data_IF_912839736072
#
_entry.id   IF_912839736072
#
_cell.length_a   1.000
_cell.length_b   1.000
_cell.length_c   1.000
_cell.angle_alpha   90.00
_cell.angle_beta   90.00
_cell.angle_gamma   90.00
#
_symmetry.space_group_name_H-M   'P 1'
#
loop_
_entity.id
_entity.type
_entity.pdbx_description
1 polymer ?
#
# COMPACT_ATOMS: atom_id res chain seq x y z
N UNK A 1 10.17 -19.44 13.54
CA UNK A 1 9.77 -19.14 15.21
C UNK A 1 9.33 -20.67 15.79
N UNK A 2 9.92 -20.63 16.68
CA UNK A 2 9.59 -22.13 17.29
C UNK A 2 7.89 -21.49 18.25
N UNK A 3 7.24 -22.53 18.29
CA UNK A 3 6.15 -22.37 19.82
C UNK A 3 6.32 -21.75 20.62
N UNK A 4 7.56 -22.19 21.29
CA UNK A 4 8.17 -21.66 22.26
C UNK A 4 8.32 -20.25 22.52
N UNK A 5 9.11 -19.93 21.12
CA UNK A 5 9.54 -18.02 20.61
C UNK A 5 8.59 -17.54 20.46
N UNK A 6 7.58 -17.69 19.98
CA UNK A 6 5.96 -17.04 19.89
C UNK A 6 5.49 -16.90 21.14
N UNK A 7 5.61 -17.81 22.15
CA UNK A 7 5.05 -17.64 23.81
C UNK A 7 5.54 -16.51 24.33
N UNK A 8 6.76 -16.87 24.28
CA UNK A 8 7.95 -15.64 25.17
C UNK A 8 7.32 -14.16 24.30
N UNK A 9 7.53 -13.77 23.16
CA UNK A 9 7.16 -12.86 22.60
C UNK A 9 5.66 -12.25 23.23
N UNK A 10 4.48 -13.34 23.27
CA UNK A 10 3.58 -12.78 23.68
C UNK A 10 3.24 -12.44 25.07
N UNK A 11 3.92 -13.03 26.17
CA UNK A 11 3.88 -12.78 27.12
C UNK A 11 4.71 -11.61 27.03
N UNK A 12 5.64 -11.62 26.62
CA UNK A 12 6.39 -10.04 27.00
C UNK A 12 5.62 -8.55 25.72
N UNK A 13 4.73 -9.17 25.16
CA UNK A 13 4.07 -8.12 24.68
C UNK A 13 2.50 -7.81 26.10
N UNK A 14 2.37 -8.81 26.39
CA UNK A 14 0.94 -8.42 27.76
C UNK A 14 1.51 -7.56 28.48
N UNK A 15 3.17 -7.59 28.58
CA UNK A 15 3.86 -6.69 29.95
C UNK A 15 3.56 -5.10 29.75
N UNK A 16 3.14 -4.92 28.15
CA UNK A 16 3.34 -3.66 27.41
C UNK A 16 1.21 -3.29 27.36
N UNK A 17 0.40 -4.45 27.41
CA UNK A 17 -0.85 -4.00 26.87
C UNK A 17 -1.34 -4.19 25.72
N UNK A 18 -0.15 -4.66 25.25
CA UNK A 18 -0.09 -4.66 23.60
C UNK A 18 -0.52 -6.43 23.33
N UNK A 19 -1.45 -6.08 21.84
CA UNK A 19 -1.44 -7.78 21.11
C UNK A 19 -0.51 -7.64 19.91
N UNK A 20 0.06 -8.56 20.36
CA UNK A 20 1.03 -8.75 18.64
C UNK A 20 0.64 -9.12 17.32
N UNK A 21 -0.83 -9.45 17.32
CA UNK A 21 -1.43 -10.08 16.25
C UNK A 21 -1.64 -8.49 15.32
N UNK A 22 -2.16 -7.03 16.30
CA UNK A 22 -2.35 -6.18 15.92
C UNK A 22 -0.93 -5.24 15.58
N UNK A 23 0.16 -5.82 15.39
CA UNK A 23 1.28 -5.20 15.06
C UNK A 23 1.83 -6.46 13.59
N UNK A 24 1.34 -7.83 13.61
CA UNK A 24 1.73 -8.46 12.53
C UNK A 24 0.41 -8.25 11.32
N UNK A 25 -0.19 -7.57 11.54
CA UNK A 25 -0.97 -7.11 10.73
C UNK A 25 -1.18 -6.00 10.08
N UNK A 26 -1.96 -4.61 9.58
CA UNK A 26 -1.52 -3.78 8.85
C UNK A 26 -2.07 -2.57 9.62
N UNK A 27 -1.50 -2.70 10.96
CA UNK A 27 -1.52 -1.29 12.13
C UNK A 27 -1.97 -0.18 11.07
N UNK A 28 -2.41 1.23 11.45
CA UNK A 28 -2.21 2.45 11.09
C UNK A 28 -0.63 2.98 11.56
N UNK A 29 0.31 4.13 11.18
CA UNK A 29 1.04 4.21 11.54
C UNK A 29 0.52 4.91 13.28
N UNK A 30 -0.43 5.86 13.36
CA UNK A 30 -1.36 6.13 14.86
C UNK A 30 -0.48 5.21 15.61
N UNK A 31 -1.40 3.63 15.37
CA UNK A 31 -1.53 2.85 16.36
C UNK A 31 -0.09 2.26 16.63
N UNK A 32 0.81 2.45 15.67
CA UNK A 32 2.03 2.12 15.79
C UNK A 32 2.53 2.62 17.08
N UNK A 33 2.85 4.38 16.78
CA UNK A 33 3.09 5.21 17.75
C UNK A 33 2.57 4.92 18.93
N UNK A 34 1.23 4.60 19.24
CA UNK A 34 0.44 4.10 20.46
C UNK A 34 1.20 3.36 20.96
N UNK A 35 1.60 1.97 20.73
CA UNK A 35 2.45 1.00 20.99
C UNK A 35 3.51 1.21 21.54
N UNK A 36 4.83 2.53 20.91
CA UNK A 36 5.99 2.15 20.87
C UNK A 36 5.62 3.34 21.95
N UNK A 37 4.87 3.96 22.28
CA UNK A 37 4.73 5.07 23.61
C UNK A 37 4.51 4.26 24.78
N UNK A 38 3.10 3.47 24.64
CA UNK A 38 3.41 2.56 25.97
C UNK A 38 4.85 2.41 26.29
N UNK A 39 5.13 1.56 25.04
CA UNK A 39 6.61 0.87 25.85
C UNK A 39 7.68 2.04 26.65
N UNK A 40 7.77 3.22 25.75
CA UNK A 40 8.72 4.18 26.14
C UNK A 40 8.32 4.55 27.76
N UNK A 41 7.34 4.71 27.80
CA UNK A 41 6.05 5.52 29.19
C UNK A 41 6.49 3.81 30.46
N UNK A 42 6.36 3.05 30.09
CA UNK A 42 6.41 1.93 31.06
C UNK A 42 8.22 1.60 31.37
N UNK A 43 8.93 1.40 30.42
CA UNK A 43 10.42 1.51 30.59
C UNK A 43 10.94 2.79 31.17
N UNK A 44 10.53 3.59 31.39
CA UNK A 44 10.68 4.98 31.61
C UNK A 44 11.99 5.94 30.92
N UNK A 45 12.21 4.99 29.59
CA UNK A 45 13.11 5.82 29.21
C UNK A 45 12.84 5.41 27.28
N UNK A 46 13.81 6.24 26.01
CA UNK A 46 12.89 6.16 25.15
C UNK A 46 13.60 4.98 23.97
N UNK A 47 13.24 3.77 24.99
CA UNK A 47 13.78 2.55 23.87
C UNK A 47 13.46 2.45 22.36
N UNK A 48 12.51 3.04 22.12
CA UNK A 48 12.03 3.10 20.83
C UNK A 48 11.78 4.92 19.91
N UNK A 49 11.68 4.93 18.69
CA UNK A 49 11.59 5.98 18.39
C UNK A 49 10.57 6.11 17.60
N UNK A 50 9.68 7.24 17.93
CA UNK A 50 8.37 7.90 17.69
C UNK A 50 8.32 8.08 16.27
N UNK A 51 9.61 8.50 15.36
CA UNK A 51 9.55 9.22 14.28
C UNK A 51 10.07 8.11 13.35
N UNK A 52 9.13 7.83 12.23
CA UNK A 52 9.45 7.38 11.09
C UNK A 52 7.99 7.04 9.80
N UNK A 53 8.32 6.30 9.12
CA UNK A 53 7.04 5.68 8.47
C UNK A 53 6.52 4.59 9.01
N UNK A 54 5.38 4.21 8.33
CA UNK A 54 4.46 3.32 9.49
C UNK A 54 5.77 1.90 9.54
N UNK A 55 6.09 1.80 7.88
CA UNK A 55 7.10 0.18 8.05
C UNK A 55 8.09 -0.13 9.05
N UNK A 56 8.67 1.73 9.11
CA UNK A 56 9.99 1.84 10.06
C UNK A 56 9.43 1.46 11.65
N UNK A 57 8.26 2.15 11.78
CA UNK A 57 7.84 1.46 13.26
C UNK A 57 7.47 0.18 13.76
N UNK A 58 6.68 -0.52 12.00
CA UNK A 58 6.69 -1.78 12.76
C UNK A 58 7.25 -2.59 12.92
N UNK A 59 8.88 -2.54 12.02
CA UNK A 59 9.87 -3.14 11.67
C UNK A 59 10.19 -3.06 12.90
N UNK A 60 10.40 -1.65 13.81
CA UNK A 60 10.98 -1.28 14.83
C UNK A 60 10.52 -1.95 16.32
N UNK A 61 9.22 -2.09 16.45
CA UNK A 61 8.00 -3.34 16.87
C UNK A 61 7.97 -4.59 17.08
N UNK A 62 8.44 -4.62 16.05
CA UNK A 62 8.71 -6.50 15.55
C UNK A 62 9.99 -7.29 16.30
N UNK A 63 11.27 -5.89 15.87
CA UNK A 63 12.39 -6.26 16.60
C UNK A 63 12.30 -6.56 18.08
N UNK A 64 11.76 -5.39 18.61
CA UNK A 64 11.75 -5.09 20.29
C UNK A 64 11.14 -6.12 20.68
N UNK A 65 9.76 -6.97 20.14
CA UNK A 65 9.05 -8.37 20.68
C UNK A 65 9.77 -9.65 20.60
N UNK A 66 11.29 -9.77 19.53
CA UNK A 66 11.67 -10.49 18.76
C UNK A 66 10.61 -11.60 17.92
N UNK A 67 9.84 -10.83 16.67
CA UNK A 67 8.63 -11.22 16.30
C UNK A 67 8.86 -11.14 15.09
N UNK A 68 9.04 -11.73 13.82
CA UNK A 68 9.38 -11.68 12.12
C UNK A 68 7.80 -10.73 11.81
N UNK A 69 8.69 -9.52 11.15
CA UNK A 69 7.88 -8.44 10.33
C UNK A 69 6.78 -9.54 9.34
N UNK A 70 5.72 -8.88 9.27
CA UNK A 70 4.85 -9.75 7.91
C UNK A 70 5.27 -9.54 6.51
N UNK A 71 5.98 -10.65 6.00
CA UNK A 71 6.36 -11.36 4.69
C UNK A 71 5.63 -10.41 4.04
N UNK A 72 5.96 -9.37 3.17
CA UNK A 72 5.59 -8.46 2.03
C UNK A 72 5.91 -8.89 1.16
N UNK A 73 4.63 -9.81 0.15
CA UNK A 73 4.80 -10.12 -1.07
C UNK A 73 5.15 -9.88 -2.11
N UNK A 74 6.21 -10.09 -2.83
CA UNK A 74 6.28 -9.20 -4.03
C UNK A 74 5.90 -10.56 -5.21
N UNK A 75 5.35 -9.64 -6.34
CA UNK A 75 4.75 -10.28 -7.46
C UNK A 75 5.29 -9.77 -8.75
N UNK A 76 6.00 -10.39 -9.87
CA UNK A 76 5.84 -9.44 -10.81
C UNK A 76 4.66 -9.99 -12.04
N UNK A 77 3.96 -9.00 -12.42
CA UNK A 77 3.16 -9.48 -13.59
C UNK A 77 2.94 -8.06 -14.36
N UNK A 78 1.87 -8.39 -15.69
CA UNK A 78 1.93 -7.77 -16.44
C UNK A 78 0.42 -7.08 -15.58
N UNK A 79 0.37 -6.05 -16.14
CA UNK A 79 -0.26 -4.18 -15.55
C UNK A 79 -1.69 -4.55 -15.91
N UNK A 80 -1.38 -5.00 -17.33
CA UNK A 80 -2.89 -5.29 -18.46
C UNK A 80 -3.69 -6.72 -17.36
N UNK A 81 -3.59 -7.19 -16.87
CA UNK A 81 -3.84 -8.13 -16.11
C UNK A 81 -4.79 -8.04 -14.63
N UNK A 82 -4.26 -6.79 -14.08
CA UNK A 82 -5.27 -6.54 -13.19
C UNK A 82 -5.91 -5.83 -13.39
N UNK A 83 -7.39 -5.71 -12.27
CA UNK A 83 -8.40 -5.01 -12.59
C UNK A 83 -8.18 -3.88 -11.34
N UNK A 84 -9.31 -3.05 -11.62
CA UNK A 84 -9.02 -1.50 -11.04
C UNK A 84 -10.11 -2.00 -9.95
N UNK A 85 -10.29 -0.66 -8.79
CA UNK A 85 -11.23 -1.18 -7.60
C UNK A 85 -12.15 0.17 -7.82
N UNK A 86 -12.06 0.92 -8.88
CA UNK A 86 -12.97 2.63 -9.16
C UNK A 86 -13.39 2.28 -10.29
N UNK A 87 -14.70 2.89 -10.90
CA UNK A 87 -15.08 2.61 -12.26
C UNK A 87 -14.14 3.91 -12.63
N UNK A 88 -13.34 5.43 -12.05
CA UNK A 88 -13.01 6.31 -12.39
C UNK A 88 -11.62 6.94 -11.53
N UNK A 89 -11.04 7.81 -12.19
CA UNK A 89 -9.67 8.52 -11.22
C UNK A 89 -9.59 9.50 -11.78
N UNK A 90 -8.91 10.50 -10.80
CA UNK A 90 -8.31 11.74 -11.39
C UNK A 90 -7.11 11.78 -12.15
N UNK A 91 -6.87 12.95 -13.00
CA UNK A 91 -5.74 13.04 -13.52
C UNK A 91 -4.47 13.65 -13.12
N UNK A 92 -4.48 13.90 -11.76
CA UNK A 92 -3.46 13.90 -10.70
C UNK A 92 -3.40 13.14 -9.75
N UNK A 93 -2.17 12.87 -9.30
CA UNK A 93 -1.65 11.86 -8.04
C UNK A 93 -2.09 12.68 -6.72
N UNK A 94 -1.84 13.88 -6.63
CA UNK A 94 -2.03 14.80 -5.15
C UNK A 94 -3.22 15.86 -5.67
N UNK A 95 -3.70 16.00 -4.73
CA UNK A 95 -4.26 17.47 -4.74
C UNK A 95 -3.77 18.82 -4.73
N UNK A 96 -3.86 19.15 -5.67
CA UNK A 96 -3.06 20.83 -5.28
C UNK A 96 -3.28 21.25 -4.32
N UNK A 97 -2.09 21.76 -3.83
CA UNK A 97 -1.78 21.98 -2.38
C UNK A 97 -0.97 23.36 -2.84
N UNK A 98 -1.35 24.34 -2.08
CA UNK A 98 -0.65 25.59 -2.00
C UNK A 98 -0.25 26.47 -3.18
N UNK A 99 -0.80 26.30 -4.36
CA UNK A 99 -0.32 26.46 -5.95
C UNK A 99 0.31 25.90 -6.39
N UNK A 100 1.13 24.74 -5.85
CA UNK A 100 1.79 23.52 -6.66
C UNK A 100 1.42 22.65 -7.99
N UNK A 101 1.89 22.56 -8.85
CA UNK A 101 1.30 21.86 -10.31
C UNK A 101 1.42 20.08 -9.60
N UNK A 102 0.11 19.88 -9.30
CA UNK A 102 0.00 18.39 -8.68
C UNK A 102 0.47 17.10 -10.05
N UNK A 103 1.38 16.81 -9.63
CA UNK A 103 1.97 15.65 -10.87
C UNK A 103 0.86 14.94 -11.94
N UNK A 104 0.61 14.90 -13.04
CA UNK A 104 -0.51 14.44 -13.90
C UNK A 104 -0.04 12.98 -14.29
N UNK A 105 -0.52 12.47 -13.87
CA UNK A 105 -0.87 10.99 -14.60
C UNK A 105 -0.23 10.73 -16.03
N UNK A 106 -0.90 11.61 -16.77
CA UNK A 106 -0.34 12.04 -17.90
C UNK A 106 1.26 11.63 -18.22
N UNK A 107 1.50 13.15 -17.58
CA UNK A 107 3.11 13.20 -17.71
C UNK A 107 3.87 12.38 -17.15
N UNK A 108 3.30 11.38 -16.12
CA UNK A 108 4.26 9.70 -15.34
C UNK A 108 3.84 8.65 -17.01
N UNK A 109 2.79 8.88 -17.90
CA UNK A 109 2.60 8.22 -19.07
C UNK A 109 3.50 8.73 -19.87
N UNK A 110 3.87 9.44 -19.98
CA UNK A 110 4.96 10.20 -21.14
C UNK A 110 6.44 10.04 -20.80
N UNK A 111 6.98 10.20 -19.47
CA UNK A 111 7.88 9.27 -18.66
C UNK A 111 8.38 8.20 -18.60
N UNK A 112 7.20 7.40 -18.49
CA UNK A 112 7.43 5.70 -19.30
C UNK A 112 7.74 5.42 -20.16
N UNK A 113 6.85 6.12 -21.25
CA UNK A 113 6.55 5.75 -22.50
C UNK A 113 8.11 6.26 -23.10
N UNK A 114 8.91 7.54 -22.48
CA UNK A 114 10.12 7.90 -23.44
C UNK A 114 11.38 6.92 -22.48
N UNK A 115 11.12 6.29 -21.22
CA UNK A 115 12.12 5.56 -20.66
C UNK A 115 12.88 6.71 -19.80
N UNK A 116 12.47 7.92 -19.48
CA UNK A 116 13.25 8.61 -18.42
C UNK A 116 13.05 7.85 -17.23
N UNK A 117 11.67 7.70 -17.24
CA UNK A 117 11.36 6.88 -15.85
C UNK A 117 10.93 5.21 -15.80
N UNK A 118 12.06 4.62 -15.06
CA UNK A 118 11.78 3.30 -14.53
C UNK A 118 10.11 2.68 -14.23
N UNK A 119 9.93 1.33 -14.15
CA UNK A 119 8.49 0.96 -13.38
C UNK A 119 9.52 0.89 -11.47
N UNK A 120 10.58 0.67 -11.64
CA UNK A 120 11.11 0.65 -10.24
C UNK A 120 11.03 2.12 -9.65
N UNK A 121 11.44 3.14 -10.44
CA UNK A 121 11.38 4.48 -9.65
C UNK A 121 9.84 5.07 -8.90
N UNK A 122 8.83 4.51 -9.80
CA UNK A 122 7.45 4.50 -9.34
C UNK A 122 6.73 3.53 -8.01
N UNK A 123 6.57 4.40 -7.46
CA UNK A 123 5.96 3.42 -6.05
C UNK A 123 5.16 2.10 -5.82
N UNK A 124 5.86 1.50 -5.73
CA UNK A 124 4.87 0.09 -6.41
C UNK A 124 3.02 0.48 -5.83
N UNK A 125 2.50 -0.83 -6.54
CA UNK A 125 1.43 -1.07 -7.27
C UNK A 125 0.64 -1.98 -5.93
N UNK A 126 0.12 -1.92 -4.84
CA UNK A 126 -0.61 -3.13 -4.13
C UNK A 126 -1.67 -3.42 -4.44
N UNK A 127 -1.60 -4.84 -4.53
CA UNK A 127 -2.76 -5.58 -5.25
C UNK A 127 -3.48 -6.41 -4.09
N UNK A 128 -4.79 -6.46 -4.00
CA UNK A 128 -5.69 -7.48 -3.52
C UNK A 128 -6.34 -8.90 -4.28
N UNK A 129 -5.90 -10.12 -4.07
CA UNK A 129 -6.76 -11.03 -4.57
C UNK A 129 -8.33 -11.21 -4.19
N UNK A 130 -9.00 -11.00 -5.28
CA UNK A 130 -10.37 -11.22 -4.83
C UNK A 130 -11.47 -12.24 -5.84
N UNK A 131 -12.23 -13.37 -5.57
CA UNK A 131 -12.36 -14.35 -6.67
C UNK A 131 -11.59 -14.26 -8.09
N UNK A 132 -10.32 -15.14 -7.60
CA UNK A 132 -9.45 -15.02 -8.32
C UNK A 132 -8.80 -14.06 -9.36
N UNK A 133 -9.33 -13.17 -9.24
CA UNK A 133 -8.98 -11.30 -9.79
C UNK A 133 -8.27 -10.81 -9.15
N UNK A 134 -7.17 -10.41 -9.72
CA UNK A 134 -6.38 -9.05 -8.23
C UNK A 134 -6.85 -7.98 -8.97
N UNK A 135 -6.91 -7.16 -7.56
CA UNK A 135 -7.25 -5.50 -7.88
C UNK A 135 -6.26 -4.65 -7.45
N UNK A 136 -6.37 -3.78 -8.16
CA UNK A 136 -5.37 -2.82 -7.42
C UNK A 136 -5.97 -1.62 -6.60
N UNK A 137 -4.90 -1.27 -5.20
CA UNK A 137 -5.42 -0.37 -5.05
C UNK A 137 -5.02 1.07 -4.91
N UNK A 138 -4.16 1.18 -6.14
CA UNK A 138 -3.74 2.11 -6.63
C UNK A 138 -3.97 2.65 -8.18
N UNK A 139 -4.93 2.71 -7.98
CA UNK A 139 -5.96 3.02 -9.61
C UNK A 139 -5.06 3.96 -10.51
N UNK A 140 -4.64 4.55 -9.99
CA UNK A 140 -3.88 5.83 -10.81
C UNK A 140 -2.78 5.33 -11.52
N UNK A 141 -1.78 4.71 -10.87
CA UNK A 141 -0.49 4.29 -11.18
C UNK A 141 -0.35 2.82 -11.92
N UNK A 142 -1.41 2.03 -11.79
CA UNK A 142 -2.12 1.12 -12.60
C UNK A 142 -2.56 1.36 -13.79
N UNK A 143 -2.99 2.81 -13.55
CA UNK A 143 -3.93 2.88 -15.20
C UNK A 143 -2.34 3.72 -15.92
N UNK A 144 -1.46 4.31 -15.27
CA UNK A 144 -0.14 5.06 -15.79
C UNK A 144 0.66 4.12 -16.53
N UNK A 145 0.62 3.18 -16.10
CA UNK A 145 1.49 1.64 -16.36
C UNK A 145 0.56 0.80 -17.60
N UNK A 146 -0.73 0.33 -17.90
CA UNK A 146 -1.56 0.14 -19.08
C UNK A 146 -1.32 0.96 -20.33
N UNK A 147 -1.39 1.90 -19.34
CA UNK A 147 -1.69 3.11 -20.78
C UNK A 147 -0.16 3.35 -21.51
N UNK A 148 0.90 3.73 -20.80
CA UNK A 148 2.54 3.54 -21.11
C UNK A 148 2.66 2.09 -21.73
N UNK A 149 2.60 1.04 -21.37
CA UNK A 149 2.74 -0.18 -21.96
C UNK A 149 1.60 -0.27 -23.53
N UNK A 150 0.07 0.58 -23.76
CA UNK A 150 -0.50 1.14 -25.60
C UNK A 150 0.38 2.22 -26.05
N UNK A 151 0.93 2.78 -25.01
CA UNK A 151 1.62 3.64 -26.20
C UNK A 151 3.55 3.43 -26.47
N UNK A 152 3.60 1.93 -26.35
CA UNK A 152 4.91 1.47 -26.44
C UNK A 152 6.03 1.56 -25.34
N UNK A 153 5.68 1.99 -24.55
CA UNK A 153 6.72 1.71 -23.24
C UNK A 153 7.38 0.34 -23.46
N UNK A 154 9.07 -0.03 -23.03
CA UNK A 154 9.94 -0.88 -22.93
C UNK A 154 9.63 -1.85 -22.19
N UNK A 155 8.61 -1.98 -21.36
CA UNK A 155 8.55 -3.35 -20.00
C UNK A 155 7.21 -3.63 -20.68
N UNK A 156 6.71 -4.95 -20.22
CA UNK A 156 5.71 -5.05 -20.17
C UNK A 156 4.75 -5.85 -18.86
N UNK A 157 6.01 -6.22 -17.88
CA UNK A 157 5.69 -6.51 -16.35
C UNK A 157 6.12 -5.59 -15.08
N UNK A 158 5.37 -5.46 -14.30
CA UNK A 158 6.01 -4.82 -13.08
C UNK A 158 5.90 -5.60 -11.72
N UNK A 159 6.40 -4.92 -10.83
CA UNK A 159 6.50 -5.51 -9.41
C UNK A 159 5.43 -4.82 -8.55
N UNK A 160 4.37 -6.05 -8.19
CA UNK A 160 3.29 -4.95 -7.33
C UNK A 160 3.70 -6.15 -5.76
N UNK A 161 3.16 -5.69 -5.21
CA UNK A 161 2.67 -5.79 -3.62
C UNK A 161 1.72 -6.59 -2.80
N UNK A 162 1.76 -7.75 -2.86
CA UNK A 162 0.65 -8.29 -2.48
C UNK A 162 0.10 -7.70 -1.09
N UNK A 163 -1.19 -6.80 -0.87
CA UNK A 163 -1.67 -6.37 0.30
C UNK A 163 -3.06 -7.65 0.92
N UNK A 164 -2.77 -7.10 1.99
CA UNK A 164 -4.37 -7.96 2.57
C UNK A 164 -5.45 -7.02 3.31
N UNK A 165 -5.36 -5.95 2.75
CA UNK A 165 -6.33 -4.46 2.58
C UNK A 165 -7.62 -4.97 2.20
N UNK A 166 -8.23 -6.40 2.73
CA UNK A 166 -9.39 -6.39 1.90
C UNK A 166 -10.70 -5.20 2.40
N UNK A 167 -10.68 -4.63 3.11
CA UNK A 167 -11.18 -3.66 4.02
C UNK A 167 -11.04 -2.14 3.11
N UNK A 168 -10.08 -1.90 2.63
CA UNK A 168 -9.85 -0.74 1.66
C UNK A 168 -10.36 -1.07 0.47
N UNK A 169 -9.93 -2.55 -0.40
CA UNK A 169 -10.59 -2.61 -1.56
C UNK A 169 -12.44 -2.54 -1.83
N UNK A 170 -12.77 -3.52 -0.68
CA UNK A 170 -14.12 -3.57 -0.85
C UNK A 170 -14.80 -1.85 -0.31
N UNK A 171 -14.36 -0.94 0.10
CA UNK A 171 -14.79 0.22 0.06
C UNK A 171 -14.55 0.79 -0.94
N UNK A 172 -13.85 0.73 -1.74
CA UNK A 172 -13.27 1.14 -2.88
C UNK A 172 -14.36 0.64 -4.19
N UNK A 173 -14.36 -0.32 -3.70
CA UNK A 173 -15.45 -1.16 -4.90
C UNK A 173 -16.84 -0.57 -4.74
N UNK A 174 -17.43 -0.86 -3.94
CA UNK A 174 -18.79 -0.36 -3.13
C UNK A 174 -18.83 1.08 -3.36
N UNK A 175 -17.86 2.42 -3.15
CA UNK A 175 -18.12 3.52 -3.39
C UNK A 175 -17.85 4.17 -4.59
N UNK A 176 -17.01 3.12 -5.23
CA UNK A 176 -17.16 3.46 -6.81
C UNK A 176 -17.10 2.08 -7.96
N UNK A 177 -18.80 1.81 -7.61
CA UNK A 177 -19.11 1.02 -8.63
C UNK A 177 -18.96 0.97 -9.91
N UNK A 178 -18.60 -0.01 -10.78
CA UNK A 178 -17.99 -0.37 -12.05
C UNK A 178 -19.25 -1.88 -12.37
N UNK A 179 -19.79 -1.62 -13.52
CA UNK A 179 -20.47 -3.00 -14.02
C UNK A 179 -19.11 -3.80 -14.70
N UNK A 180 -18.17 -3.01 -14.89
CA UNK A 180 -16.81 -3.75 -15.58
C UNK A 180 -15.65 -3.41 -14.68
N UNK A 181 -14.71 -4.32 -14.55
CA UNK A 181 -13.76 -3.48 -13.69
C UNK A 181 -12.24 -3.88 -14.56
N UNK A 182 -12.72 -3.74 -15.49
CA UNK A 182 -11.45 -3.96 -16.47
C UNK A 182 -10.82 -2.49 -17.21
N UNK A 183 -11.94 -1.64 -16.50
CA UNK A 183 -11.49 -0.30 -17.50
C UNK A 183 -11.94 1.22 -16.55
N UNK A 184 -11.49 1.93 -16.82
CA UNK A 184 -11.55 3.13 -16.37
C UNK A 184 -11.48 4.22 -16.75
N UNK A 185 -12.51 5.29 -16.22
CA UNK A 185 -12.16 6.41 -16.82
C UNK A 185 -11.51 8.15 -15.78
N UNK A 186 -10.84 8.62 -16.88
CA UNK A 186 -10.42 9.32 -16.23
C UNK A 186 -11.50 10.67 -16.65
N UNK A 187 -11.77 11.44 -15.12
CA UNK A 187 -12.37 12.84 -14.85
C UNK A 187 -12.19 13.07 -13.46
N UNK A 188 -12.54 14.67 -13.82
CA UNK A 188 -12.22 15.26 -12.54
C UNK A 188 -13.03 15.03 -11.03
N UNK A 189 -14.31 14.51 -11.43
CA UNK A 189 -15.54 14.52 -10.26
C UNK A 189 -15.60 13.15 -10.95
N UNK A 190 -15.67 12.27 -9.75
CA UNK A 190 -15.92 10.97 -9.36
C UNK A 190 -17.58 10.78 -8.69
N UNK A 191 -18.52 11.46 -9.11
CA UNK A 191 -19.56 11.65 -8.84
C UNK A 191 -19.99 9.71 -9.20
N UNK A 192 -21.23 8.89 -8.12
CA UNK A 192 -22.00 8.05 -8.53
C UNK A 192 -22.96 8.52 -10.04
N UNK A 193 -23.20 7.81 -10.82
CA UNK A 193 -23.81 7.60 -11.91
C UNK A 193 -25.53 7.13 -11.25
#
# INVERSE_FOLDING_TARGET
MSIMERQKSLERAALYDININDIEGNPTKTKLQEFIKKINDKEKQKVLKLSGDKHTLQKSLCDFFGIKPPKIEYLEVDPRQIFYSQCCIKPHFTSRKNGENAKLVEETIEELVSGEVSPENIKRIRVVTRNEKMHSLDNRRLYSFKKAIERGASFSTITVEKSPNVRELRWKMNHYRSNDWSVVTVKDDCKEV
#
